data_IF_402707743055
#
_entry.id   IF_402707743055
#
_cell.length_a   1.000
_cell.length_b   1.000
_cell.length_c   1.000
_cell.angle_alpha   90.00
_cell.angle_beta   90.00
_cell.angle_gamma   90.00
#
_symmetry.space_group_name_H-M   'P 1'
#
loop_
_entity.id
_entity.type
_entity.pdbx_description
1 polymer ?
#
# COMPACT_ATOMS: atom_id res chain seq x y z
N UNK A 1 -11.49 25.55 -0.21
CA UNK A 1 -11.64 24.92 0.52
C UNK A 1 -10.86 23.89 0.57
N UNK A 2 -9.11 23.90 0.75
CA UNK A 2 -8.75 22.26 0.99
C UNK A 2 -8.95 22.02 2.28
N UNK A 3 -9.47 20.63 1.99
CA UNK A 3 -9.70 19.90 3.23
C UNK A 3 -7.82 19.80 3.87
N UNK A 4 -7.52 20.30 4.82
CA UNK A 4 -6.10 19.41 5.60
C UNK A 4 -6.53 17.71 5.74
N UNK A 5 -6.09 16.51 4.78
CA UNK A 5 -6.39 15.17 4.56
C UNK A 5 -4.86 15.33 5.16
N UNK A 6 -5.31 14.37 6.73
CA UNK A 6 -3.92 14.15 7.27
C UNK A 6 -3.66 13.24 6.41
N UNK A 7 -2.15 13.08 5.93
CA UNK A 7 -2.13 12.10 5.26
C UNK A 7 -1.99 10.55 6.33
N UNK A 8 -3.12 9.40 5.63
CA UNK A 8 -2.83 8.20 6.05
C UNK A 8 -1.88 7.63 6.37
N UNK A 9 -1.65 7.19 7.73
CA UNK A 9 -0.48 6.44 8.24
C UNK A 9 -0.55 4.67 7.66
N UNK A 10 0.92 4.14 7.61
CA UNK A 10 0.76 2.65 6.73
C UNK A 10 -0.08 1.98 7.76
N UNK A 11 -0.62 2.14 8.94
CA UNK A 11 -1.31 1.30 9.83
C UNK A 11 -2.90 1.29 8.98
N UNK A 12 -3.39 2.39 9.14
CA UNK A 12 -4.38 3.37 8.77
C UNK A 12 -4.52 2.42 7.17
N UNK A 13 -3.43 2.70 6.01
CA UNK A 13 -3.47 2.42 5.10
C UNK A 13 -4.04 0.76 4.84
N UNK A 14 -3.30 0.24 5.53
CA UNK A 14 -3.81 -1.53 5.80
C UNK A 14 -5.10 -1.74 6.19
N UNK A 15 -5.75 -1.14 7.01
CA UNK A 15 -6.99 -1.67 8.01
C UNK A 15 -7.52 -1.49 6.64
N UNK A 16 -7.66 0.00 5.96
CA UNK A 16 -8.57 0.51 5.19
C UNK A 16 -8.69 -0.49 4.09
N UNK A 17 -6.74 -0.66 3.71
CA UNK A 17 -7.03 -2.28 2.80
C UNK A 17 -8.10 -3.60 2.60
N UNK A 18 -7.85 -4.00 4.25
CA UNK A 18 -8.53 -4.75 4.77
C UNK A 18 -10.28 -5.01 4.75
N UNK A 19 -10.53 -3.73 4.86
CA UNK A 19 -11.85 -3.19 4.81
C UNK A 19 -12.41 -3.31 3.79
N UNK A 20 -11.23 -2.67 2.09
CA UNK A 20 -12.23 -2.53 1.02
C UNK A 20 -12.07 -4.03 0.38
N UNK A 21 -10.99 -5.24 0.86
CA UNK A 21 -11.13 -6.42 0.62
C UNK A 21 -12.65 -7.12 0.97
N UNK A 22 -12.85 -6.66 1.98
CA UNK A 22 -13.83 -7.62 2.77
C UNK A 22 -15.47 -7.33 2.14
N UNK A 23 -15.30 -5.94 1.72
CA UNK A 23 -16.47 -5.13 0.75
C UNK A 23 -16.65 -5.71 -0.14
N UNK A 24 -15.63 -5.91 -0.75
CA UNK A 24 -15.30 -6.24 -2.55
C UNK A 24 -15.92 -7.65 -2.20
N UNK A 25 -15.20 -8.58 -1.86
CA UNK A 25 -15.99 -9.87 -1.43
C UNK A 25 -17.20 -9.73 -0.95
N UNK A 26 -17.73 -9.24 -0.43
CA UNK A 26 -19.09 -9.09 -0.12
C UNK A 26 -20.11 -8.99 -1.73
N UNK A 27 -20.02 -8.19 -2.19
CA UNK A 27 -20.46 -7.45 -3.43
C UNK A 27 -20.15 -8.52 -4.58
N UNK A 28 -19.03 -9.50 -4.72
CA UNK A 28 -18.62 -10.45 -5.47
C UNK A 28 -19.75 -12.01 -5.20
N UNK A 29 -19.93 -12.09 -4.05
CA UNK A 29 -21.01 -13.08 -3.46
C UNK A 29 -22.10 -12.88 -3.57
N UNK A 30 -22.63 -11.17 -3.45
CA UNK A 30 -24.36 -10.93 -3.75
C UNK A 30 -24.37 -11.25 -5.05
N UNK A 31 -23.39 -10.48 -6.17
CA UNK A 31 -23.82 -10.50 -7.68
C UNK A 31 -23.59 -11.63 -8.14
N UNK A 32 -23.08 -13.05 -7.92
CA UNK A 32 -22.78 -14.27 -8.07
C UNK A 32 -24.03 -14.90 -7.41
N UNK A 33 -24.56 -14.28 -6.43
CA UNK A 33 -25.72 -15.61 -5.90
C UNK A 33 -27.11 -14.65 -6.85
N UNK A 34 -26.85 -13.42 -7.25
CA UNK A 34 -27.76 -13.03 -8.33
C UNK A 34 -28.34 -13.53 -9.39
N UNK A 35 -26.79 -13.89 -10.04
CA UNK A 35 -26.48 -14.90 -11.81
C UNK A 35 -27.21 -16.00 -10.96
N UNK A 36 -26.66 -16.68 -10.10
CA UNK A 36 -27.63 -18.12 -9.48
C UNK A 36 -28.49 -18.32 -9.74
N UNK A 37 -29.28 -17.23 -8.93
CA UNK A 37 -30.80 -17.34 -8.78
C UNK A 37 -31.46 -17.08 -9.85
N UNK A 38 -31.15 -16.47 -11.27
CA UNK A 38 -31.26 -15.94 -12.43
C UNK A 38 -31.21 -17.22 -12.93
N UNK A 39 -30.12 -18.31 -12.97
CA UNK A 39 -30.18 -19.18 -13.97
C UNK A 39 -30.99 -20.28 -13.40
N UNK A 40 -31.05 -20.92 -11.91
CA UNK A 40 -31.25 -22.04 -11.46
C UNK A 40 -33.13 -21.86 -11.35
N UNK A 41 -33.23 -21.01 -10.94
CA UNK A 41 -34.84 -20.62 -10.07
C UNK A 41 -35.27 -19.50 -10.97
N UNK A 42 -34.71 -18.76 -12.14
CA UNK A 42 -35.36 -18.16 -13.12
C UNK A 42 -35.85 -16.78 -12.11
N UNK A 43 -35.31 -16.26 -11.16
CA UNK A 43 -36.00 -15.26 -10.24
C UNK A 43 -34.92 -14.11 -11.19
N UNK A 44 -35.82 -13.35 -11.83
CA UNK A 44 -35.17 -11.96 -12.19
C UNK A 44 -34.89 -10.79 -11.11
N UNK A 45 -33.63 -10.86 -10.81
CA UNK A 45 -33.02 -9.83 -10.01
C UNK A 45 -33.35 -7.97 -10.12
N UNK A 46 -33.33 -7.25 -9.40
CA UNK A 46 -33.55 -6.19 -9.80
C UNK A 46 -32.16 -5.40 -10.41
N UNK A 47 -32.73 -5.05 -11.72
CA UNK A 47 -31.26 -3.86 -12.10
C UNK A 47 -30.89 -2.61 -11.62
N UNK A 48 -31.81 -2.14 -11.17
CA UNK A 48 -31.03 -1.23 -10.13
C UNK A 48 -29.97 -1.60 -9.08
N UNK A 49 -30.42 -2.69 -8.52
CA UNK A 49 -29.86 -3.30 -7.54
C UNK A 49 -28.25 -4.14 -7.62
N UNK A 50 -28.22 -4.44 -9.22
CA UNK A 50 -27.19 -4.74 -9.63
C UNK A 50 -26.14 -3.53 -10.51
N UNK A 51 -26.76 -2.78 -10.68
CA UNK A 51 -26.00 -1.49 -11.35
C UNK A 51 -25.20 -0.84 -10.20
N UNK A 52 -26.21 -1.03 -8.90
CA UNK A 52 -25.39 0.17 -7.91
C UNK A 52 -24.59 -1.02 -7.04
N UNK A 53 -24.70 -2.43 -6.90
CA UNK A 53 -23.56 -3.07 -6.81
C UNK A 53 -22.15 -3.33 -7.64
N UNK A 54 -22.33 -3.07 -9.05
CA UNK A 54 -21.37 -2.87 -10.05
C UNK A 54 -20.49 -1.43 -9.79
N UNK A 55 -21.75 -0.41 -9.57
CA UNK A 55 -20.71 0.95 -9.22
C UNK A 55 -19.83 0.98 -8.11
N UNK A 56 -20.51 0.32 -7.39
CA UNK A 56 -19.92 -0.09 -5.50
C UNK A 56 -18.74 -0.71 -5.83
N UNK A 57 -18.30 -1.90 -6.35
CA UNK A 57 -17.05 -2.51 -6.65
C UNK A 57 -16.03 -1.45 -7.65
N UNK A 58 -16.73 -0.54 -8.85
CA UNK A 58 -16.19 0.30 -9.47
C UNK A 58 -14.77 1.37 -8.95
N UNK A 59 -15.50 1.51 -7.77
CA UNK A 59 -15.32 2.63 -6.41
C UNK A 59 -14.68 2.31 -5.76
N UNK A 60 -14.92 0.98 -5.43
CA UNK A 60 -13.81 0.47 -3.98
C UNK A 60 -12.42 -0.18 -4.93
N UNK A 61 -12.57 -0.50 -6.17
CA UNK A 61 -11.33 -0.89 -6.92
C UNK A 61 -10.12 0.53 -6.82
N UNK A 62 -10.73 1.62 -7.34
CA UNK A 62 -10.21 2.99 -7.36
C UNK A 62 -9.59 3.06 -5.98
N UNK A 63 -10.26 3.47 -5.60
CA UNK A 63 -10.13 3.14 -3.62
C UNK A 63 -8.92 2.38 -3.20
N UNK A 64 -9.13 0.93 -3.40
CA UNK A 64 -7.63 0.20 -3.55
C UNK A 64 -6.74 0.63 -4.40
N UNK A 65 -6.11 0.88 -5.38
CA UNK A 65 -5.53 1.54 -5.98
C UNK A 65 -4.78 2.27 -5.03
N UNK A 66 -5.29 3.58 -4.56
CA UNK A 66 -5.07 4.91 -4.12
C UNK A 66 -4.24 4.07 -2.37
N UNK A 67 -4.79 3.43 -2.25
CA UNK A 67 -4.46 3.09 -0.93
C UNK A 67 -3.12 2.01 -1.23
N UNK A 68 -2.56 1.18 -1.66
CA UNK A 68 -1.99 0.26 -2.27
C UNK A 68 -0.87 1.34 -2.29
N UNK A 69 -0.75 2.30 -3.19
CA UNK A 69 0.04 3.33 -3.44
C UNK A 69 1.15 4.33 -2.46
N UNK A 70 -0.03 4.70 -1.82
CA UNK A 70 -0.26 5.48 0.19
C UNK A 70 1.11 4.16 0.85
N UNK A 71 1.06 2.80 0.55
CA UNK A 71 1.20 1.30 1.40
C UNK A 71 2.65 1.45 0.67
N UNK A 72 2.80 1.32 -0.35
CA UNK A 72 4.22 1.41 -1.12
C UNK A 72 5.15 2.63 -0.95
N UNK A 73 4.97 3.71 -1.29
CA UNK A 73 5.27 4.59 -0.42
C UNK A 73 5.78 4.64 0.74
N UNK A 74 4.98 4.50 1.86
CA UNK A 74 5.57 4.50 3.39
C UNK A 74 6.22 3.50 3.17
N UNK A 75 6.49 1.93 2.47
CA UNK A 75 7.40 1.00 2.56
C UNK A 75 8.77 1.48 2.13
N UNK A 76 8.82 1.92 0.85
CA UNK A 76 10.01 2.64 0.33
C UNK A 76 10.29 3.61 0.79
N UNK A 77 9.69 4.34 1.61
CA UNK A 77 10.29 6.02 2.96
C UNK A 77 10.85 4.82 3.62
N UNK A 78 10.33 3.76 4.39
CA UNK A 78 10.92 3.36 6.03
C UNK A 78 11.78 2.44 4.79
N UNK A 79 12.41 2.11 3.81
CA UNK A 79 13.84 1.53 3.51
C UNK A 79 14.64 2.20 3.51
N UNK A 80 14.19 3.49 2.91
CA UNK A 80 15.19 4.41 2.63
C UNK A 80 15.89 4.78 4.24
N UNK A 81 15.09 5.48 4.90
CA UNK A 81 15.48 5.20 6.09
C UNK A 81 16.22 4.35 7.08
N UNK A 82 15.46 3.35 7.30
CA UNK A 82 16.56 2.00 7.75
C UNK A 82 17.92 2.21 6.86
N UNK A 83 17.96 1.97 5.97
CA UNK A 83 19.36 2.00 4.68
C UNK A 83 20.13 3.39 5.41
N UNK A 84 19.57 4.35 5.45
CA UNK A 84 20.38 5.43 5.45
C UNK A 84 20.86 5.80 7.59
N UNK A 85 19.93 5.25 8.13
CA UNK A 85 20.60 4.81 9.87
C UNK A 85 21.43 3.85 9.98
N UNK A 86 21.30 2.67 8.63
CA UNK A 86 22.37 1.65 8.86
C UNK A 86 23.80 2.16 8.14
N UNK A 87 24.22 3.07 7.80
CA UNK A 87 24.82 3.68 6.89
C UNK A 87 25.75 4.45 8.28
N UNK A 88 25.09 5.39 8.95
CA UNK A 88 25.19 6.32 9.50
C UNK A 88 25.85 5.30 10.92
N UNK A 89 25.28 3.94 11.07
CA UNK A 89 25.98 3.51 12.29
C UNK A 89 27.30 3.13 11.75
N UNK A 90 27.08 2.58 10.78
CA UNK A 90 28.71 1.87 10.46
C UNK A 90 29.53 2.82 10.49
N UNK A 91 29.45 3.94 9.95
CA UNK A 91 30.26 5.21 10.07
C UNK A 91 31.06 5.32 11.07
N UNK A 92 30.07 5.27 11.86
CA UNK A 92 30.05 5.59 13.59
C UNK A 92 31.14 4.23 14.13
N UNK A 93 30.78 3.07 13.86
CA UNK A 93 32.11 2.12 13.96
C UNK A 93 32.68 1.99 13.52
N UNK A 94 33.33 1.81 12.62
CA UNK A 94 34.33 2.14 11.54
C UNK A 94 35.02 3.51 12.12
N UNK A 95 34.94 4.60 12.62
CA UNK A 95 35.71 5.41 12.84
C UNK A 95 35.90 5.25 14.36
N UNK A 96 34.99 4.43 15.49
CA UNK A 96 35.40 4.14 16.85
C UNK A 96 37.01 2.95 16.59
N UNK A 97 36.70 2.15 15.79
CA UNK A 97 38.03 1.25 15.39
C UNK A 97 38.92 1.85 14.77
N UNK A 98 38.96 2.91 14.40
CA UNK A 98 40.36 3.76 13.72
C UNK A 98 40.30 3.21 12.23
N UNK A 99 39.01 2.64 11.79
CA UNK A 99 39.03 2.03 10.35
C UNK A 99 38.76 3.05 9.27
N UNK A 100 38.87 4.27 9.30
CA UNK A 100 38.92 5.73 8.17
C UNK A 100 38.85 5.68 7.55
N UNK A 101 39.37 4.68 6.77
CA UNK A 101 39.99 4.25 4.96
C UNK A 101 38.86 3.15 4.62
N UNK A 102 37.79 2.87 5.64
CA UNK A 102 36.84 1.93 5.35
C UNK A 102 35.76 2.88 5.35
N UNK A 103 35.60 4.09 5.79
CA UNK A 103 34.52 5.17 6.41
C UNK A 103 33.84 5.57 4.42
N UNK A 104 35.62 5.59 3.54
CA UNK A 104 35.42 6.46 2.06
C UNK A 104 34.75 5.43 1.54
N UNK A 105 35.27 4.09 1.83
CA UNK A 105 34.63 3.29 0.80
C UNK A 105 33.29 2.92 1.01
N UNK A 106 33.24 2.40 1.87
CA UNK A 106 31.49 2.55 2.75
C UNK A 106 30.70 3.44 2.31
N UNK A 107 31.16 4.59 2.13
CA UNK A 107 30.15 6.18 1.68
C UNK A 107 30.02 5.86 0.54
N UNK A 108 31.45 5.43 -0.56
CA UNK A 108 31.36 5.56 -1.89
C UNK A 108 30.04 4.30 -2.35
N UNK A 109 30.01 3.05 -1.54
CA UNK A 109 29.24 2.21 -1.78
C UNK A 109 28.15 2.27 -1.88
N UNK A 110 27.44 3.78 -0.57
CA UNK A 110 26.51 4.17 -0.41
C UNK A 110 25.79 5.18 -1.64
N UNK A 111 26.26 5.96 -1.76
CA UNK A 111 26.43 6.63 -3.22
C UNK A 111 25.91 5.86 -4.42
N UNK A 112 26.49 4.54 -4.62
CA UNK A 112 27.14 3.69 -5.90
C UNK A 112 24.95 3.56 -5.74
N UNK A 113 25.02 2.95 -4.33
CA UNK A 113 23.58 1.83 -3.69
C UNK A 113 22.22 2.98 -3.83
N UNK A 114 22.74 4.64 -4.08
CA UNK A 114 21.46 5.60 -4.24
C UNK A 114 20.94 5.47 -2.73
N UNK A 115 21.78 5.32 -1.37
CA UNK A 115 21.27 4.99 -0.45
C UNK A 115 22.07 6.44 0.20
N UNK A 116 22.94 7.44 -0.24
CA UNK A 116 23.12 8.50 0.18
C UNK A 116 23.17 9.42 -0.96
N UNK A 117 22.49 10.99 -0.06
CA UNK A 117 22.63 12.08 -1.66
C UNK A 117 23.86 13.12 -1.25
#
# INVERSE_FOLDING_TARGET
MTQDTKPMTLGEAKARHEVLIERQLEIECELAEMKRAYIVEKTENSFPARVTLEAEAARIAVEKYAVVKIMNASKNAEKAYRALLAGAILVKILNARGLGELVVEANRLAIDAGIAT
#
